data_IF_490406957335
#
_entry.id   IF_490406957335
#
_cell.length_a   1.000
_cell.length_b   1.000
_cell.length_c   1.000
_cell.angle_alpha   90.00
_cell.angle_beta   90.00
_cell.angle_gamma   90.00
#
_symmetry.space_group_name_H-M   'P 1'
#
loop_
_entity.id
_entity.type
_entity.pdbx_description
1 polymer ?
#
# COMPACT_ATOMS: atom_id res chain seq x y z
N UNK A 1 7.14 36.17 -41.59
CA UNK A 1 5.86 35.95 -40.44
C UNK A 1 5.81 34.13 -41.21
N UNK A 2 6.20 33.53 -39.84
CA UNK A 2 5.47 32.36 -39.51
C UNK A 2 5.44 31.66 -38.12
N UNK A 3 3.75 31.84 -38.06
CA UNK A 3 3.44 31.87 -37.15
C UNK A 3 3.67 30.11 -36.25
N UNK A 4 4.17 30.10 -35.21
CA UNK A 4 4.60 29.05 -34.38
C UNK A 4 3.34 29.13 -33.52
N UNK A 5 2.19 28.01 -33.78
CA UNK A 5 1.16 27.57 -33.34
C UNK A 5 1.64 26.74 -31.72
N UNK A 6 1.67 27.63 -31.02
CA UNK A 6 1.88 26.88 -29.26
C UNK A 6 0.42 26.18 -29.04
N UNK A 7 1.25 24.75 -29.38
CA UNK A 7 0.03 24.00 -28.75
C UNK A 7 -0.21 23.93 -27.24
N UNK A 8 -1.10 24.76 -26.56
CA UNK A 8 -1.84 24.72 -25.25
C UNK A 8 -2.11 23.14 -25.25
N UNK A 9 -1.32 22.58 -24.13
CA UNK A 9 -1.22 21.24 -23.38
C UNK A 9 -1.44 21.54 -22.34
N UNK A 10 -2.87 21.72 -21.95
CA UNK A 10 -3.44 21.67 -20.23
C UNK A 10 -3.55 20.69 -19.94
N UNK A 11 -2.17 19.87 -19.34
CA UNK A 11 -2.23 19.16 -18.39
C UNK A 11 -3.44 19.58 -17.15
N UNK A 12 -4.59 18.77 -17.87
CA UNK A 12 -5.61 18.49 -16.28
C UNK A 12 -4.72 17.78 -14.67
N UNK A 13 -4.17 18.82 -14.29
CA UNK A 13 -3.77 18.86 -12.82
C UNK A 13 -4.91 17.16 -12.46
N UNK A 14 -4.32 16.14 -12.56
CA UNK A 14 -5.08 14.95 -11.78
C UNK A 14 -5.56 15.49 -10.65
N UNK A 15 -6.68 15.45 -10.18
CA UNK A 15 -7.01 15.99 -9.26
C UNK A 15 -6.98 14.58 -8.26
N UNK A 16 -6.03 14.31 -6.67
CA UNK A 16 -6.02 13.60 -6.04
C UNK A 16 -7.25 12.93 -5.81
N UNK A 17 -7.36 11.61 -5.46
CA UNK A 17 -8.91 11.39 -4.49
C UNK A 17 -9.02 12.08 -2.82
N UNK A 18 -10.02 12.47 -2.35
CA UNK A 18 -9.68 13.18 -0.73
C UNK A 18 -10.18 11.28 0.03
N UNK A 19 -10.23 11.53 0.97
CA UNK A 19 -9.57 10.13 2.18
C UNK A 19 -10.62 10.73 2.74
N UNK A 20 -12.01 10.24 3.58
CA UNK A 20 -12.34 10.05 4.60
C UNK A 20 -11.79 9.82 6.06
N UNK A 21 -12.41 10.33 7.35
CA UNK A 21 -11.97 10.15 8.68
C UNK A 21 -12.78 8.82 8.86
N UNK A 22 -12.05 7.46 9.39
CA UNK A 22 -12.64 6.35 9.79
C UNK A 22 -12.24 6.46 11.47
N UNK A 23 -13.41 6.92 12.34
CA UNK A 23 -13.43 7.18 13.99
C UNK A 23 -13.04 5.84 14.68
N UNK A 24 -13.00 3.97 14.31
CA UNK A 24 -12.96 3.08 15.02
C UNK A 24 -11.83 2.35 14.26
N UNK A 25 -10.73 2.73 14.21
CA UNK A 25 -9.58 1.52 12.83
C UNK A 25 -8.76 1.03 14.57
N UNK A 26 -8.81 -0.51 13.95
CA UNK A 26 -8.21 -0.86 15.44
C UNK A 26 -7.33 -1.60 14.69
N UNK A 27 -6.21 -1.85 15.71
CA UNK A 27 -5.00 -2.31 15.42
C UNK A 27 -4.82 -3.65 15.45
N UNK A 28 -4.40 -4.72 14.45
CA UNK A 28 -3.77 -6.41 14.76
C UNK A 28 -2.21 -6.75 14.90
N UNK A 29 -2.14 -6.72 16.50
CA UNK A 29 -0.62 -7.25 16.22
C UNK A 29 -0.01 -8.30 15.80
N UNK A 30 0.83 -7.95 14.85
CA UNK A 30 1.64 -9.76 14.49
C UNK A 30 2.63 -9.92 15.33
N UNK A 31 3.62 -8.79 15.49
CA UNK A 31 4.71 -8.63 16.51
C UNK A 31 4.61 -7.86 17.86
N UNK A 32 4.53 -7.78 18.20
CA UNK A 32 4.58 -6.54 19.57
C UNK A 32 3.42 -5.36 18.74
N UNK A 33 4.52 -4.16 18.90
CA UNK A 33 3.95 -3.40 18.44
C UNK A 33 5.10 -2.24 17.20
N UNK A 34 5.82 -3.46 16.88
CA UNK A 34 6.59 -3.41 16.04
C UNK A 34 6.15 -3.97 14.40
N UNK A 35 5.37 -5.05 14.58
CA UNK A 35 4.46 -5.29 13.06
C UNK A 35 3.24 -5.66 13.42
N UNK A 36 2.22 -4.40 12.84
CA UNK A 36 0.87 -4.59 12.49
C UNK A 36 -0.06 -4.29 11.82
N UNK A 37 -1.10 -4.65 12.23
CA UNK A 37 -1.86 -4.62 10.47
C UNK A 37 -3.30 -3.46 10.84
N UNK A 38 -3.51 -2.56 10.29
CA UNK A 38 -5.14 -1.75 10.41
C UNK A 38 -6.21 -2.40 8.80
N UNK A 39 -6.63 -2.79 9.48
CA UNK A 39 -7.73 -3.30 8.64
C UNK A 39 -9.19 -1.92 8.37
N UNK A 40 -8.91 -2.15 7.02
CA UNK A 40 -10.48 -0.88 6.77
C UNK A 40 -9.95 -0.17 6.40
N UNK A 41 -8.62 0.61 6.59
CA UNK A 41 -7.99 2.05 6.59
C UNK A 41 -8.13 2.69 5.45
N UNK A 42 -8.46 2.44 4.07
CA UNK A 42 -9.07 2.98 3.27
C UNK A 42 -10.04 1.84 2.83
N UNK A 43 -11.14 2.63 2.21
CA UNK A 43 -12.78 1.74 1.51
C UNK A 43 -11.96 1.17 0.40
N UNK A 44 -13.05 0.57 -0.26
CA UNK A 44 -12.81 -0.05 -1.78
C UNK A 44 -12.77 1.14 -2.51
N UNK A 45 -13.86 1.95 -2.42
CA UNK A 45 -14.00 3.09 -3.31
C UNK A 45 -12.66 4.07 -3.29
N UNK A 46 -11.80 4.68 -1.97
CA UNK A 46 -10.51 5.28 -1.78
C UNK A 46 -9.52 4.56 -2.48
N UNK A 47 -9.16 3.20 -2.29
CA UNK A 47 -8.70 2.31 -3.09
C UNK A 47 -8.81 2.42 -4.32
N UNK A 48 -9.67 2.16 -5.42
CA UNK A 48 -9.85 1.89 -6.68
C UNK A 48 -9.90 3.48 -7.51
N UNK A 49 -10.42 4.51 -6.18
CA UNK A 49 -9.64 6.15 -7.07
C UNK A 49 -8.04 6.13 -7.07
N UNK A 50 -7.38 5.64 -5.88
CA UNK A 50 -6.36 5.78 -6.03
C UNK A 50 -5.45 5.34 -7.25
N UNK A 51 -5.76 4.10 -7.13
CA UNK A 51 -5.24 3.07 -8.63
C UNK A 51 -5.38 4.13 -9.78
N UNK A 52 -6.89 4.55 -10.23
CA UNK A 52 -7.13 5.25 -11.34
C UNK A 52 -6.34 6.53 -10.90
N UNK A 53 -5.87 7.40 -10.26
CA UNK A 53 -5.24 8.08 -10.26
C UNK A 53 -3.78 8.14 -10.29
N UNK A 54 -3.08 6.64 -9.61
CA UNK A 54 -1.60 6.28 -9.96
C UNK A 54 -1.45 6.14 -11.84
N UNK A 55 -2.31 5.42 -12.18
CA UNK A 55 -2.87 4.32 -13.61
C UNK A 55 -2.60 6.34 -14.57
N UNK A 56 -3.37 7.26 -14.03
CA UNK A 56 -3.34 8.18 -14.62
C UNK A 56 -2.12 9.10 -15.12
N UNK A 57 -1.14 8.89 -14.13
CA UNK A 57 0.11 9.82 -13.97
C UNK A 57 1.43 8.88 -14.39
N UNK A 58 0.94 7.78 -15.28
CA UNK A 58 1.97 6.71 -16.12
C UNK A 58 2.86 5.71 -15.05
N UNK A 59 2.24 5.66 -14.13
CA UNK A 59 2.82 3.98 -13.23
C UNK A 59 2.72 2.92 -13.80
N UNK A 60 4.03 2.34 -13.94
CA UNK A 60 4.16 1.08 -14.67
C UNK A 60 4.47 -0.04 -13.73
N UNK A 61 3.78 -1.26 -14.21
CA UNK A 61 3.89 -2.89 -13.83
C UNK A 61 5.47 -2.85 -13.71
N UNK A 62 5.92 -3.93 -12.31
CA UNK A 62 7.16 -4.63 -12.76
C UNK A 62 8.36 -4.32 -11.24
N UNK A 63 7.64 -3.33 -10.58
CA UNK A 63 8.50 -3.16 -9.45
C UNK A 63 8.47 -4.13 -8.75
N UNK A 64 9.74 -4.44 -8.40
CA UNK A 64 9.85 -5.56 -6.69
C UNK A 64 10.63 -5.37 -5.66
N UNK A 65 10.17 -5.38 -4.84
CA UNK A 65 11.37 -4.83 -3.56
C UNK A 65 12.09 -6.29 -3.03
N UNK A 66 12.81 -7.09 -2.96
CA UNK A 66 13.93 -7.78 -2.82
C UNK A 66 14.24 -7.90 -1.19
N UNK A 67 14.57 -8.78 -0.55
CA UNK A 67 14.79 -8.94 1.33
C UNK A 67 15.46 -7.39 1.23
N UNK A 68 15.43 -6.69 2.34
CA UNK A 68 15.63 -5.61 2.93
C UNK A 68 15.29 -5.62 4.38
N UNK A 69 15.64 -4.08 4.85
CA UNK A 69 15.66 -3.68 5.91
C UNK A 69 15.26 -1.73 5.92
N UNK A 70 14.28 -1.41 6.77
CA UNK A 70 14.56 -0.47 6.45
C UNK A 70 14.46 1.02 7.58
N UNK A 71 15.50 1.85 6.95
CA UNK A 71 16.44 2.07 8.30
C UNK A 71 15.67 3.95 8.76
N UNK A 72 15.98 4.19 9.71
CA UNK A 72 15.37 5.56 10.23
C UNK A 72 16.28 6.72 9.89
N UNK A 73 15.32 7.77 8.94
CA UNK A 73 16.01 8.76 8.35
C UNK A 73 15.91 10.03 9.40
N UNK A 74 16.86 11.04 9.54
CA UNK A 74 16.87 12.02 10.77
C UNK A 74 16.18 13.09 9.82
N UNK A 75 15.11 13.90 9.67
CA UNK A 75 14.93 14.57 9.12
C UNK A 75 15.12 16.26 9.39
N UNK A 76 16.06 16.50 10.44
CA UNK A 76 16.27 17.84 11.40
C UNK A 76 15.39 18.38 11.99
N UNK A 77 15.44 19.17 13.07
CA UNK A 77 14.39 19.75 13.88
C UNK A 77 14.02 18.77 15.36
N UNK A 78 14.64 17.47 15.32
CA UNK A 78 14.62 16.72 16.32
C UNK A 78 13.16 14.96 15.85
N UNK A 79 13.01 15.42 14.20
CA UNK A 79 12.51 14.78 13.87
C UNK A 79 12.83 13.73 13.36
N UNK A 80 12.41 12.49 13.24
CA UNK A 80 12.70 11.14 12.43
C UNK A 80 11.89 10.32 12.14
N UNK A 81 11.85 9.23 11.44
CA UNK A 81 10.85 8.35 10.90
C UNK A 81 10.84 7.49 11.71
N UNK A 82 10.21 6.27 12.16
CA UNK A 82 10.38 5.38 13.18
C UNK A 82 9.31 3.85 12.62
N UNK A 83 8.63 4.13 11.51
CA UNK A 83 7.52 2.99 11.10
C UNK A 83 7.35 3.29 9.02
N UNK A 84 7.37 2.52 8.98
CA UNK A 84 6.79 2.24 7.14
C UNK A 84 5.57 1.89 7.09
N UNK A 85 4.89 2.45 6.37
CA UNK A 85 3.21 2.51 6.24
C UNK A 85 3.50 2.13 5.12
N UNK A 86 2.84 0.91 5.01
CA UNK A 86 2.34 -0.29 3.31
C UNK A 86 0.44 0.45 3.68
N UNK A 87 -0.21 0.65 2.49
CA UNK A 87 -1.29 0.61 2.07
C UNK A 87 -1.12 -0.11 1.02
N UNK A 88 -2.07 -1.37 1.03
CA UNK A 88 -2.72 -1.91 -0.52
C UNK A 88 -3.94 -1.71 -0.92
N UNK A 89 -3.95 -1.40 -2.12
CA UNK A 89 -5.08 -0.09 -2.92
C UNK A 89 -5.32 -1.32 -3.83
N UNK A 90 -4.85 -3.01 -3.78
CA UNK A 90 -5.46 -3.85 -4.30
C UNK A 90 -4.91 -5.37 -3.72
N UNK A 91 -6.44 -6.24 -3.68
CA UNK A 91 -5.71 -7.60 -3.02
C UNK A 91 -6.88 -8.30 -2.63
N UNK A 92 -6.96 -9.60 -2.43
CA UNK A 92 -8.00 -10.42 -1.78
C UNK A 92 -8.86 -9.39 -1.23
N UNK A 93 -10.64 -9.16 -1.65
CA UNK A 93 -11.71 -8.66 -0.42
C UNK A 93 -11.42 -10.10 0.18
N UNK A 94 -12.00 -9.86 1.89
CA UNK A 94 -12.54 -10.66 2.25
C UNK A 94 -13.54 -9.86 2.79
N UNK A 95 -15.05 -10.10 2.28
CA UNK A 95 -16.09 -9.72 2.49
C UNK A 95 -16.26 -10.06 4.30
N UNK A 96 -16.77 -8.86 4.63
CA UNK A 96 -17.22 -9.63 6.00
C UNK A 96 -18.48 -10.31 5.63
N UNK A 97 -18.66 -11.43 6.35
CA UNK A 97 -20.06 -12.82 5.73
C UNK A 97 -21.11 -11.51 6.27
N UNK A 98 -22.18 -11.03 5.30
CA UNK A 98 -23.20 -11.39 5.01
C UNK A 98 -23.55 -11.56 3.81
N UNK A 99 -24.32 -12.49 4.11
CA UNK A 99 -24.62 -13.38 2.43
C UNK A 99 -26.01 -12.34 1.62
N UNK A 100 -25.64 -11.41 0.79
CA UNK A 100 -26.30 -11.14 0.23
C UNK A 100 -25.91 -11.30 -1.44
N UNK A 101 -26.44 -12.56 -2.11
CA UNK A 101 -26.59 -12.81 -3.55
C UNK A 101 -27.25 -11.88 -4.51
N UNK A 102 -26.29 -10.17 -4.30
CA UNK A 102 -26.17 -9.64 -6.10
C UNK A 102 -25.22 -7.79 -5.97
N UNK A 103 -24.84 -8.31 -6.56
CA UNK A 103 -24.14 -7.28 -7.56
C UNK A 103 -23.17 -7.74 -8.72
N UNK A 104 -22.96 -6.60 -9.66
CA UNK A 104 -22.81 -6.69 -10.85
C UNK A 104 -21.47 -6.88 -11.04
N UNK A 105 -20.86 -8.05 -12.00
CA UNK A 105 -19.84 -8.16 -12.45
C UNK A 105 -19.05 -6.55 -13.18
N UNK A 106 -18.55 -5.91 -12.10
CA UNK A 106 -17.58 -5.38 -12.64
C UNK A 106 -17.06 -5.73 -13.45
N UNK A 107 -15.71 -5.73 -14.97
CA UNK A 107 -15.46 -6.20 -15.34
C UNK A 107 -13.92 -5.79 -14.89
N UNK A 108 -12.66 -6.88 -15.12
CA UNK A 108 -11.21 -6.52 -15.42
C UNK A 108 -10.56 -6.65 -14.27
N UNK A 109 -10.81 -7.27 -13.08
CA UNK A 109 -9.67 -7.29 -12.57
C UNK A 109 -9.09 -8.88 -11.78
N UNK A 110 -8.55 -9.73 -12.69
CA UNK A 110 -8.03 -11.38 -11.73
C UNK A 110 -7.81 -11.06 -10.56
N UNK A 111 -8.16 -12.16 -9.75
CA UNK A 111 -7.89 -12.37 -8.65
C UNK A 111 -6.05 -12.29 -8.52
N UNK A 112 -5.61 -11.14 -7.75
CA UNK A 112 -4.45 -10.88 -7.33
C UNK A 112 -3.45 -12.61 -6.70
N UNK A 113 -2.92 -12.95 -6.79
CA UNK A 113 -1.80 -14.35 -6.55
C UNK A 113 -0.71 -13.72 -6.25
N UNK A 114 -0.14 -14.18 -5.00
CA UNK A 114 1.13 -13.86 -4.53
C UNK A 114 1.39 -12.43 -4.17
N UNK A 115 2.56 -11.50 -4.14
CA UNK A 115 2.82 -9.99 -3.57
C UNK A 115 2.35 -10.19 -1.78
N UNK A 116 2.54 -11.25 -1.32
CA UNK A 116 2.98 -11.09 0.42
C UNK A 116 3.72 -10.35 0.61
N UNK A 117 3.69 -9.63 1.82
CA UNK A 117 5.00 -8.91 2.62
C UNK A 117 5.25 -9.68 3.26
N UNK A 118 6.53 -9.91 3.72
CA UNK A 118 7.12 -11.80 4.04
C UNK A 118 8.29 -10.72 5.66
N UNK A 119 7.91 -11.53 6.26
CA UNK A 119 8.84 -10.87 7.61
C UNK A 119 9.68 -12.01 8.07
N UNK A 120 11.02 -12.08 8.31
CA UNK A 120 12.34 -13.20 8.54
C UNK A 120 12.99 -12.58 9.85
N UNK A 121 13.15 -13.72 11.07
CA UNK A 121 13.58 -13.54 11.75
C UNK A 121 15.14 -14.50 12.01
N UNK A 122 15.21 -14.96 12.95
CA UNK A 122 16.65 -15.34 13.30
C UNK A 122 16.69 -16.65 12.49
N UNK A 123 17.56 -17.17 11.80
CA UNK A 123 17.83 -18.20 11.08
C UNK A 123 17.12 -18.43 9.66
N UNK A 124 16.64 -17.07 9.33
CA UNK A 124 15.51 -16.91 7.98
C UNK A 124 14.37 -17.51 8.15
N UNK A 125 14.10 -17.60 9.53
CA UNK A 125 12.55 -18.27 10.17
C UNK A 125 11.26 -17.72 9.47
N UNK A 126 10.58 -17.39 8.95
CA UNK A 126 8.85 -16.60 8.59
C UNK A 126 8.26 -16.32 10.26
N UNK A 127 8.28 -14.90 10.10
CA UNK A 127 8.17 -14.45 11.65
C UNK A 127 6.30 -13.91 11.18
N UNK A 128 6.23 -13.56 9.34
CA UNK A 128 4.66 -12.60 9.54
C UNK A 128 4.65 -13.01 7.81
N UNK A 129 3.35 -13.17 7.43
CA UNK A 129 3.56 -13.35 6.26
C UNK A 129 1.82 -12.73 6.05
N UNK A 130 2.00 -11.31 5.02
CA UNK A 130 0.76 -10.17 5.40
C UNK A 130 0.53 -10.37 3.90
N UNK A 131 -0.87 -10.92 3.19
CA UNK A 131 -0.90 -10.97 1.77
C UNK A 131 -1.72 -9.57 1.94
N UNK A 132 -1.68 -9.17 0.62
CA UNK A 132 -1.80 -7.94 0.11
C UNK A 132 -3.88 -8.37 0.21
N UNK A 133 -4.40 -7.38 1.18
CA UNK A 133 -5.69 -6.90 1.21
C UNK A 133 -6.29 -5.51 1.11
N UNK A 134 -6.95 -5.20 0.20
CA UNK A 134 -7.43 -4.02 -0.64
C UNK A 134 -7.94 -3.43 0.71
N UNK A 135 -7.17 -2.05 0.84
CA UNK A 135 -7.63 -0.99 1.67
C UNK A 135 -6.96 -1.23 3.24
N UNK A 136 -6.30 -2.51 3.56
CA UNK A 136 -5.71 -2.72 5.01
C UNK A 136 -4.37 -1.78 5.28
N UNK A 137 -4.18 -1.13 6.33
CA UNK A 137 -2.49 -0.88 6.39
C UNK A 137 -1.56 -1.69 6.58
N UNK A 138 -0.34 -1.53 6.44
CA UNK A 138 0.57 -2.51 7.24
C UNK A 138 1.26 -1.78 7.93
N UNK A 139 2.02 -1.67 9.14
CA UNK A 139 3.14 -0.71 9.70
C UNK A 139 4.17 -2.01 10.29
N UNK A 140 5.45 -0.80 9.55
CA UNK A 140 6.34 -2.62 11.25
C UNK A 140 7.60 -0.75 10.96
N UNK A 141 8.45 -1.14 12.42
CA UNK A 141 9.12 -0.39 12.82
C UNK A 141 10.36 -0.23 11.83
N UNK A 142 11.34 1.03 11.64
CA UNK A 142 12.57 1.08 11.21
C UNK A 142 13.68 0.64 12.54
N UNK A 143 15.06 0.35 11.60
CA UNK A 143 16.46 0.29 12.19
C UNK A 143 16.34 -0.82 12.74
N UNK A 144 17.06 -1.05 14.17
CA UNK A 144 17.48 -2.02 14.62
C UNK A 144 16.29 -2.75 15.33
N UNK A 145 15.16 -2.85 15.37
CA UNK A 145 13.92 -3.37 15.34
C UNK A 145 12.93 -3.73 14.51
N UNK A 146 13.81 -3.50 12.92
CA UNK A 146 13.19 -3.56 11.50
C UNK A 146 13.04 -4.81 11.62
N UNK A 147 12.85 -5.96 10.85
CA UNK A 147 12.48 -7.29 10.47
C UNK A 147 13.03 -7.31 9.27
N UNK A 148 14.01 -8.60 9.00
CA UNK A 148 14.23 -8.81 7.31
C UNK A 148 12.75 -8.92 6.87
N UNK A 149 12.93 -8.11 5.66
CA UNK A 149 11.34 -8.15 4.70
C UNK A 149 11.97 -8.30 3.19
N UNK A 150 10.32 -9.08 2.73
CA UNK A 150 10.41 -8.11 1.03
C UNK A 150 9.27 -8.12 0.51
N UNK A 151 8.91 -8.38 -0.67
CA UNK A 151 7.53 -8.46 -1.60
C UNK A 151 7.77 -9.52 -1.88
N UNK A 152 7.10 -10.76 -1.62
CA UNK A 152 6.83 -11.93 -2.75
C UNK A 152 6.74 -11.61 -4.08
N UNK A 153 6.82 -12.68 -4.85
CA UNK A 153 6.49 -11.94 -6.56
C UNK A 153 4.76 -12.28 -6.68
N UNK A 154 4.49 -11.33 -7.66
CA UNK A 154 3.07 -11.44 -7.73
C UNK A 154 2.98 -12.52 -8.96
N UNK A 155 2.36 -13.25 -8.71
CA UNK A 155 2.15 -14.40 -10.44
C UNK A 155 1.22 -14.19 -11.11
N UNK A 156 -0.05 -13.58 -10.21
CA UNK A 156 -1.22 -13.31 -10.96
C UNK A 156 -1.53 -11.84 -11.25
N UNK A 157 -2.13 -11.23 -11.59
CA UNK A 157 -2.29 -9.38 -11.40
C UNK A 157 -1.83 -8.61 -11.19
N UNK A 158 -2.11 -7.43 -10.48
CA UNK A 158 -1.16 -6.18 -10.31
C UNK A 158 -1.75 -5.82 -8.84
N UNK A 159 -0.70 -5.49 -8.60
CA UNK A 159 -0.39 -5.14 -6.84
C UNK A 159 0.17 -3.68 -6.67
N UNK A 160 -1.06 -3.37 -6.33
CA UNK A 160 -0.94 -1.79 -6.14
C UNK A 160 -0.66 -1.13 -4.51
N UNK A 161 0.53 -0.70 -3.99
CA UNK A 161 0.76 -0.55 -2.92
C UNK A 161 1.02 1.22 -2.51
N UNK A 162 0.74 1.77 -1.70
CA UNK A 162 1.71 2.88 -1.47
C UNK A 162 2.34 2.91 0.05
N UNK A 163 3.76 3.28 -0.01
CA UNK A 163 4.88 3.22 0.92
C UNK A 163 4.94 5.13 1.39
N UNK A 164 4.58 4.85 2.71
CA UNK A 164 5.06 6.09 3.32
C UNK A 164 5.91 6.14 4.45
N UNK A 165 6.99 7.02 5.18
CA UNK A 165 7.11 6.53 6.42
C UNK A 165 6.12 7.55 7.51
N UNK A 166 6.19 7.05 8.60
CA UNK A 166 5.91 8.33 10.05
C UNK A 166 7.31 8.76 10.53
N UNK A 167 6.81 9.73 10.62
CA UNK A 167 7.38 10.96 11.31
C UNK A 167 7.48 11.20 12.77
N UNK A 168 7.97 11.29 13.54
CA UNK A 168 7.92 11.48 14.79
C UNK A 168 8.72 12.67 15.09
N UNK A 169 8.08 13.67 15.97
CA UNK A 169 8.75 14.99 16.71
C UNK A 169 9.17 14.66 18.21
#
# INVERSE_FOLDING_TARGET
>A
MGDRREADSSKTASKWPTIKTKPNLQITCLKDTHLFTVQNFLTSAESKAFVKAAESIGYKVGQRFGRHIDESNDLGDGKRTHYTLLIYLSGGFKPKATNDKSSPKDSSSEPLVGGETVFYGSRNTVVAEVPPTEGMALLHIHGDKCLLHEARNVTKGIKYVFRSDVVFA
#
